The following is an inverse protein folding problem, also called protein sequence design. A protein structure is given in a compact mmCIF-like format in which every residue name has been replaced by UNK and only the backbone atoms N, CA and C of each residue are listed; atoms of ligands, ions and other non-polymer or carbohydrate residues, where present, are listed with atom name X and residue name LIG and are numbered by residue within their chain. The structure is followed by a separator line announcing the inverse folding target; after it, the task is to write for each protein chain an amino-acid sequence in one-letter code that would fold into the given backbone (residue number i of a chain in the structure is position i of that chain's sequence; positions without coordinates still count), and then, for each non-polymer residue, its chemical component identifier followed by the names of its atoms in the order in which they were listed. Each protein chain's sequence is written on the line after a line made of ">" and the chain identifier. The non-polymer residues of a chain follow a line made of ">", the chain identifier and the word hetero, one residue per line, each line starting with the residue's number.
data_IF_774138664955
#
_entry.id   IF_774138664955
#
_cell.length_a   1.000
_cell.length_b   1.000
_cell.length_c   1.000
_cell.angle_alpha   90.00
_cell.angle_beta   90.00
_cell.angle_gamma   90.00
#
_symmetry.space_group_name_H-M   'P 1'
#
loop_
_entity.id
_entity.type
_entity.pdbx_description
1 polymer ?
#
# COMPACT_ATOMS: atom_id res chain seq x y z
N UNK A 1 24.10 -23.75 4.66
CA UNK A 1 25.10 -23.34 3.60
C UNK A 1 25.07 -21.50 4.19
N UNK A 2 25.54 -21.02 4.32
CA UNK A 2 26.06 -19.30 4.51
C UNK A 2 26.13 -18.53 3.49
N UNK A 3 24.69 -18.59 2.57
CA UNK A 3 24.71 -17.48 1.35
C UNK A 3 26.09 -16.23 1.74
N UNK A 4 27.49 -15.82 1.29
CA UNK A 4 27.87 -14.80 1.45
C UNK A 4 27.42 -13.39 1.02
N UNK A 5 26.49 -12.88 1.17
CA UNK A 5 26.12 -11.55 0.29
C UNK A 5 27.65 -10.52 0.25
N UNK A 6 27.84 -10.06 -0.54
CA UNK A 6 29.16 -8.50 -0.50
C UNK A 6 28.52 -7.87 0.13
N UNK A 7 28.76 -7.30 1.68
CA UNK A 7 28.49 -6.39 2.68
C UNK A 7 29.49 -5.44 2.14
N UNK A 8 29.23 -4.44 1.04
CA UNK A 8 30.02 -3.25 0.87
C UNK A 8 29.38 -2.26 1.88
N UNK A 9 29.85 -2.15 3.43
CA UNK A 9 29.83 -1.40 4.57
C UNK A 9 29.65 0.24 4.08
N UNK A 10 28.74 0.44 3.83
CA UNK A 10 28.24 2.20 4.05
C UNK A 10 27.95 2.58 5.39
N UNK A 11 28.36 4.08 6.09
CA UNK A 11 28.29 4.19 7.28
C UNK A 11 26.39 3.80 7.23
N UNK A 12 25.95 4.00 8.68
CA UNK A 12 25.19 3.16 9.21
C UNK A 12 24.12 4.43 9.04
N UNK A 13 23.11 4.36 7.99
CA UNK A 13 21.73 4.71 7.47
C UNK A 13 20.72 4.69 8.00
N UNK A 14 20.56 5.02 8.95
CA UNK A 14 19.43 4.92 10.01
C UNK A 14 18.28 5.38 8.57
N UNK A 15 17.23 4.07 8.16
CA UNK A 15 15.90 4.65 7.10
C UNK A 15 15.06 5.48 7.94
N UNK A 16 14.58 6.60 7.58
CA UNK A 16 13.78 7.99 8.05
C UNK A 16 12.34 7.24 7.29
N UNK A 17 11.53 6.55 8.13
CA UNK A 17 10.35 6.36 7.72
C UNK A 17 9.28 7.69 7.73
N UNK A 18 9.41 8.61 8.50
CA UNK A 18 9.11 10.10 8.32
C UNK A 18 9.31 10.96 7.21
N UNK A 19 10.55 10.67 6.44
CA UNK A 19 11.18 11.19 5.04
C UNK A 19 10.84 10.37 3.66
N UNK A 20 9.94 9.98 4.12
CA UNK A 20 9.48 9.37 2.87
C UNK A 20 8.07 9.73 2.51
N UNK A 21 7.49 8.89 0.90
CA UNK A 21 6.17 8.89 0.42
C UNK A 21 5.83 8.00 0.57
N UNK A 22 4.13 8.11 0.75
CA UNK A 22 2.94 7.45 1.38
C UNK A 22 1.94 7.22 0.55
N UNK A 23 0.94 6.36 -0.23
CA UNK A 23 0.21 6.01 -0.63
C UNK A 23 -0.75 6.33 0.21
N UNK A 24 -1.95 7.38 -0.03
CA UNK A 24 -2.85 7.40 0.57
C UNK A 24 -4.51 6.75 0.18
N UNK A 25 -4.80 6.88 -1.51
CA UNK A 25 -5.85 5.94 -1.77
C UNK A 25 -5.77 5.93 -3.49
N UNK A 26 -6.15 5.06 -3.77
CA UNK A 26 -6.44 5.12 -5.74
C UNK A 26 -7.69 6.31 -5.87
N UNK A 27 -7.22 6.95 -6.76
CA UNK A 27 -7.87 8.31 -7.54
C UNK A 27 -9.78 8.14 -7.68
N UNK A 28 -9.38 6.43 -7.92
CA UNK A 28 -10.99 5.41 -8.75
C UNK A 28 -11.99 5.78 -7.46
N UNK A 29 -11.51 6.10 -6.14
CA UNK A 29 -11.97 5.08 -5.40
C UNK A 29 -12.40 6.80 -3.93
N UNK A 30 -11.99 8.07 -4.55
CA UNK A 30 -12.38 9.24 -4.00
C UNK A 30 -13.15 10.04 -4.74
N UNK A 31 -13.93 10.56 -4.26
CA UNK A 31 -15.21 11.33 -4.85
C UNK A 31 -14.99 12.95 -4.71
N UNK A 32 -14.58 13.50 -5.54
CA UNK A 32 -14.40 14.71 -6.04
C UNK A 32 -15.12 15.93 -5.34
N UNK A 33 -16.60 15.51 -4.81
CA UNK A 33 -17.74 16.11 -4.03
C UNK A 33 -17.60 16.21 -2.55
N UNK A 34 -16.99 15.81 -1.74
CA UNK A 34 -16.75 14.83 -0.39
C UNK A 34 -14.97 15.15 0.13
N UNK A 35 -14.88 15.17 1.30
CA UNK A 35 -13.80 15.44 1.90
C UNK A 35 -13.70 13.85 2.70
N UNK A 36 -12.29 13.35 2.58
CA UNK A 36 -12.34 11.60 2.83
C UNK A 36 -11.45 11.42 4.22
N UNK A 37 -11.44 10.77 4.91
CA UNK A 37 -11.02 10.95 6.46
C UNK A 37 -10.35 9.60 6.03
N UNK A 38 -9.18 9.56 6.26
CA UNK A 38 -8.08 8.46 6.38
C UNK A 38 -6.39 8.61 7.68
N UNK A 39 -6.27 7.47 8.14
CA UNK A 39 -5.61 7.75 8.96
C UNK A 39 -4.08 6.56 8.26
N UNK A 40 -2.91 7.19 8.88
CA UNK A 40 -1.80 6.70 7.64
C UNK A 40 -0.41 7.04 8.70
N UNK A 41 0.36 6.44 9.35
CA UNK A 41 1.07 6.34 9.83
C UNK A 41 0.74 6.91 11.58
N UNK A 42 -0.35 6.63 11.71
CA UNK A 42 -0.89 7.15 13.20
C UNK A 42 -1.24 9.25 12.75
N UNK A 43 -1.47 9.07 11.61
CA UNK A 43 -2.00 10.55 11.22
C UNK A 43 -3.24 10.66 11.08
N UNK A 44 -4.08 11.08 11.02
CA UNK A 44 -5.88 11.44 11.19
C UNK A 44 -5.07 12.88 9.62
N UNK A 45 -5.63 12.65 8.49
CA UNK A 45 -6.13 13.16 7.62
C UNK A 45 -7.13 12.82 6.68
N UNK A 46 -7.46 14.66 6.19
CA UNK A 46 -8.30 14.31 5.64
C UNK A 46 -7.95 14.72 3.88
N UNK A 47 -8.37 14.30 2.96
CA UNK A 47 -7.84 13.86 1.63
C UNK A 47 -9.21 14.36 0.71
N UNK A 48 -9.43 15.78 0.04
CA UNK A 48 -10.33 16.08 -0.43
C UNK A 48 -9.66 16.64 -1.91
N UNK A 49 -10.60 17.73 -2.86
CA UNK A 49 -10.58 17.76 -4.32
C UNK A 49 -10.34 19.42 -4.48
N UNK A 50 -9.50 19.89 -4.08
CA UNK A 50 -9.42 21.50 -4.37
C UNK A 50 -10.00 21.80 -6.26
N UNK A 51 -11.38 22.07 -6.10
CA UNK A 51 -11.58 22.75 -7.38
C UNK A 51 -10.87 23.78 -7.98
N UNK A 52 -10.41 25.01 -7.13
CA UNK A 52 -9.76 26.06 -7.55
C UNK A 52 -7.90 25.79 -8.39
N UNK A 53 -7.68 24.78 -7.37
CA UNK A 53 -6.46 24.41 -7.97
C UNK A 53 -6.25 22.97 -8.84
N UNK A 54 -7.34 22.52 -9.19
CA UNK A 54 -8.06 20.94 -9.42
C UNK A 54 -6.70 19.89 -9.17
N UNK A 55 -6.51 19.81 -7.75
CA UNK A 55 -5.81 19.24 -7.49
C UNK A 55 -6.16 18.30 -5.94
N UNK A 56 -5.96 17.09 -5.78
CA UNK A 56 -5.90 16.51 -4.94
C UNK A 56 -5.48 16.62 -4.08
N UNK A 57 -5.48 17.62 -2.28
CA UNK A 57 -5.06 18.06 -1.11
C UNK A 57 -4.97 16.60 0.15
N UNK A 58 -3.78 17.14 0.83
CA UNK A 58 -3.90 16.39 2.36
C UNK A 58 -3.43 17.09 3.47
N UNK A 59 -4.82 17.28 4.25
CA UNK A 59 -4.37 18.16 5.28
C UNK A 59 -4.56 17.52 6.49
N UNK A 60 -4.35 17.84 7.65
CA UNK A 60 -4.23 17.65 9.22
C UNK A 60 -5.85 17.17 9.16
N UNK A 61 -6.86 15.99 9.96
CA UNK A 61 -7.87 16.00 9.35
C UNK A 61 -8.92 16.64 10.91
N UNK A 62 -8.27 18.09 11.72
CA UNK A 62 -8.03 19.06 12.67
C UNK A 62 -8.62 20.39 12.23
N UNK A 63 -9.79 20.98 12.73
CA UNK A 63 -10.02 22.08 12.55
C UNK A 63 -9.19 22.59 13.31
N UNK A 64 -8.59 24.18 13.45
CA UNK A 64 -7.83 24.85 14.22
C UNK A 64 -8.68 25.30 15.64
N UNK A 65 -9.86 25.81 15.23
CA UNK A 65 -11.18 26.05 15.98
C UNK A 65 -11.28 25.26 17.15
N UNK A 66 -11.70 23.90 17.06
CA UNK A 66 -12.11 23.45 18.05
C UNK A 66 -11.45 21.92 17.96
N UNK A 67 -10.91 21.57 17.35
CA UNK A 67 -10.57 20.13 16.94
C UNK A 67 -11.70 19.14 16.48
N UNK A 68 -12.44 19.85 15.65
CA UNK A 68 -13.30 19.17 14.68
C UNK A 68 -12.34 18.17 13.67
N UNK A 69 -13.26 16.95 13.29
CA UNK A 69 -12.79 16.26 11.69
C UNK A 69 -13.10 17.05 10.71
N UNK A 70 -12.06 17.89 10.03
CA UNK A 70 -12.44 18.90 8.86
C UNK A 70 -13.02 17.58 7.40
N UNK A 71 -12.82 16.47 7.87
CA UNK A 71 -13.45 14.94 7.01
C UNK A 71 -14.90 14.94 7.16
N UNK A 72 -15.38 15.34 8.06
CA UNK A 72 -16.64 15.26 8.42
C UNK A 72 -17.32 16.62 7.86
N UNK A 73 -16.40 17.70 6.86
CA UNK A 73 -17.36 18.79 6.91
C UNK A 73 -17.35 18.93 5.34
N UNK A 74 -17.47 19.77 4.33
CA UNK A 74 -18.00 19.71 3.00
C UNK A 74 -16.62 20.50 2.22
N UNK A 75 -17.37 20.58 1.10
CA UNK A 75 -16.51 21.50 -0.16
C UNK A 75 -17.78 22.32 -0.24
N UNK A 76 -16.96 23.88 -0.30
CA UNK A 76 -18.40 24.97 0.09
C UNK A 76 -18.48 25.35 -2.14
N UNK A 77 -19.27 25.97 -1.94
CA UNK A 77 -19.77 26.53 -3.05
C UNK A 77 -18.51 27.32 -3.88
N UNK A 78 -17.62 28.31 -3.23
CA UNK A 78 -16.46 28.72 -3.69
C UNK A 78 -15.06 27.42 -3.56
N UNK A 79 -15.41 25.98 -3.58
CA UNK A 79 -14.45 25.30 -3.47
C UNK A 79 -13.44 24.94 -2.20
N UNK A 80 -13.83 25.88 -1.39
CA UNK A 80 -12.98 25.47 -0.42
C UNK A 80 -13.61 24.22 0.72
N UNK A 81 -12.73 23.41 1.39
CA UNK A 81 -12.49 22.55 2.29
C UNK A 81 -13.48 23.62 3.83
N UNK A 82 -14.82 23.07 4.07
CA UNK A 82 -15.46 23.93 5.08
C UNK A 82 -15.77 23.25 6.20
N UNK A 83 -15.25 22.67 7.53
CA UNK A 83 -15.54 22.78 8.72
C UNK A 83 -16.50 21.87 9.21
N UNK A 84 -17.42 21.76 9.36
CA UNK A 84 -18.99 20.94 9.78
C UNK A 84 -19.19 21.71 11.22
N UNK A 85 -18.53 22.08 11.95
CA UNK A 85 -18.69 22.56 13.13
C UNK A 85 -19.25 24.12 13.28
N UNK A 86 -18.11 24.70 12.60
CA UNK A 86 -18.58 26.50 13.38
C UNK A 86 -18.56 27.08 11.30
N UNK A 87 -18.58 26.21 9.97
CA UNK A 87 -18.13 26.90 9.43
C UNK A 87 -16.94 27.62 8.51
N UNK A 88 -15.84 27.30 9.20
CA UNK A 88 -14.29 27.53 8.71
C UNK A 88 -14.36 27.24 7.44
N UNK A 89 -13.53 28.15 6.59
CA UNK A 89 -13.39 27.22 5.35
C UNK A 89 -11.89 27.75 5.07
N UNK A 90 -11.12 26.85 4.60
CA UNK A 90 -10.21 26.90 4.02
C UNK A 90 -9.56 26.31 2.71
N UNK A 91 -8.41 27.28 2.08
CA UNK A 91 -8.20 27.12 0.87
C UNK A 91 -7.16 25.71 0.73
N UNK A 92 -6.77 25.41 -0.25
CA UNK A 92 -5.89 24.79 -0.99
C UNK A 92 -4.75 24.81 0.08
N UNK A 93 -4.25 26.12 0.15
CA UNK A 93 -2.62 26.24 1.11
C UNK A 93 -3.28 26.22 2.30
N UNK A 94 -4.48 25.66 3.04
CA UNK A 94 -4.27 25.53 4.14
C UNK A 94 -4.88 26.70 5.36
N UNK A 95 -4.86 28.22 4.43
CA UNK A 95 -5.39 29.19 4.89
C UNK A 95 -6.42 29.47 5.35
N UNK A 96 -7.14 29.54 6.50
CA UNK A 96 -8.69 30.10 6.54
C UNK A 96 -8.66 31.16 5.86
N UNK A 97 -9.71 31.26 4.80
CA UNK A 97 -10.75 32.63 4.53
C UNK A 97 -12.12 32.71 4.47
N UNK A 98 -12.56 32.46 5.65
CA UNK A 98 -13.77 32.89 5.93
C UNK A 98 -13.91 31.83 7.28
N UNK A 99 -14.45 33.19 8.66
CA UNK A 99 -14.72 32.70 9.63
C UNK A 99 -16.45 33.52 9.69
N UNK A 100 -18.01 32.67 9.61
CA UNK A 100 -18.69 33.19 9.98
C UNK A 100 -19.21 34.32 10.97
N UNK A 101 -18.60 33.77 11.94
CA UNK A 101 -19.17 34.17 13.34
C UNK A 101 -17.91 35.57 13.39
N UNK A 102 -17.21 35.88 12.57
CA UNK A 102 -16.33 37.27 12.71
C UNK A 102 -16.89 38.39 12.56
N UNK A 103 -16.93 39.65 13.31
CA UNK A 103 -17.44 40.76 13.10
C UNK A 103 -17.19 41.28 11.53
N UNK A 104 -18.13 41.95 10.55
CA UNK A 104 -17.62 42.42 9.63
C UNK A 104 -16.97 43.80 8.97
N UNK A 105 -16.71 44.42 10.40
CA UNK A 105 -15.72 45.56 10.82
C UNK A 105 -14.48 45.43 11.94
N UNK A 106 -14.26 43.84 11.96
CA UNK A 106 -13.45 43.33 12.98
C UNK A 106 -12.18 43.11 12.02
N UNK A 107 -10.70 42.65 13.14
CA UNK A 107 -9.80 42.55 12.98
C UNK A 107 -9.92 41.45 12.12
N UNK A 108 -9.19 40.94 11.36
CA UNK A 108 -9.00 40.24 10.11
C UNK A 108 -8.50 38.67 10.67
N UNK A 109 -9.64 37.71 11.87
CA UNK A 109 -8.87 37.20 12.62
C UNK A 109 -9.01 35.57 11.49
N UNK A 110 -9.38 35.04 10.52
CA UNK A 110 -9.24 34.37 9.38
C UNK A 110 -7.46 34.56 9.42
N UNK A 111 -6.86 35.77 9.09
CA UNK A 111 -5.35 35.98 8.65
C UNK A 111 -4.57 35.24 9.50
N UNK A 112 -4.88 35.06 10.50
CA UNK A 112 -3.81 34.72 11.78
C UNK A 112 -3.01 33.02 11.36
N UNK A 113 -1.95 33.07 11.62
CA UNK A 113 -1.24 31.59 11.61
C UNK A 113 -2.08 30.39 12.25
N UNK A 114 -2.65 31.16 13.50
CA UNK A 114 -3.20 29.92 14.18
C UNK A 114 -4.42 29.50 13.56
N UNK A 115 -5.31 30.25 12.65
CA UNK A 115 -6.14 29.85 11.59
C UNK A 115 -5.72 28.90 10.61
N UNK A 116 -4.96 28.94 10.38
CA UNK A 116 -4.52 27.63 9.38
C UNK A 116 -4.36 26.58 9.71
N UNK A 117 -4.79 25.47 9.25
CA UNK A 117 -4.62 24.13 9.26
C UNK A 117 -3.24 23.22 8.49
N UNK A 118 -2.51 22.57 8.84
CA UNK A 118 -1.69 22.00 8.39
C UNK A 118 -2.00 21.28 7.33
N UNK A 119 -1.01 21.37 6.53
CA UNK A 119 -1.39 20.72 4.87
C UNK A 119 0.31 19.85 4.63
N UNK A 120 -0.39 19.07 4.29
CA UNK A 120 0.73 17.99 3.72
C UNK A 120 1.11 17.98 2.30
N UNK A 121 2.61 18.20 2.36
CA UNK A 121 2.81 17.81 0.42
C UNK A 121 2.07 16.41 0.21
N UNK A 122 1.52 16.84 -0.99
CA UNK A 122 0.75 15.59 -1.80
C UNK A 122 0.58 15.60 -3.25
N UNK A 123 0.49 14.62 -4.02
CA UNK A 123 0.69 14.61 -5.17
C UNK A 123 -0.04 13.29 -6.01
N UNK A 124 -0.34 13.16 -7.32
CA UNK A 124 -1.15 11.78 -7.72
C UNK A 124 0.01 11.41 -9.01
N UNK A 125 0.40 10.42 -8.57
CA UNK A 125 1.13 9.78 -9.26
C UNK A 125 0.60 8.06 -9.66
N UNK A 126 0.69 6.95 -10.98
CA UNK A 126 0.38 5.76 -10.94
C UNK A 126 -1.25 6.03 -10.59
N UNK A 127 -2.11 7.19 -11.00
CA UNK A 127 -3.32 7.03 -10.47
C UNK A 127 -3.91 6.92 -8.97
N UNK A 128 -2.66 7.09 -8.01
CA UNK A 128 -3.03 6.77 -6.70
C UNK A 128 -2.31 8.51 -6.17
N UNK A 129 -3.40 8.70 -4.73
CA UNK A 129 -2.92 9.90 -4.22
C UNK A 129 -1.75 9.76 -3.12
N UNK A 130 -0.85 10.52 -3.37
CA UNK A 130 0.40 10.59 -2.17
C UNK A 130 0.57 11.36 -1.73
N UNK A 131 1.20 11.16 -0.14
CA UNK A 131 1.43 12.99 0.76
C UNK A 131 2.71 12.07 1.33
N UNK A 132 3.66 13.52 1.38
CA UNK A 132 4.56 12.99 2.50
C UNK A 132 4.06 13.90 4.60
N UNK A 133 4.33 12.78 4.78
CA UNK A 133 4.16 13.02 6.14
C UNK A 133 4.60 13.78 7.24
N UNK A 134 4.74 15.36 6.75
CA UNK A 134 5.00 16.16 7.55
C UNK A 134 4.47 17.68 7.00
N UNK A 135 4.31 18.46 7.94
CA UNK A 135 3.79 19.85 7.76
C UNK A 135 4.66 20.53 7.27
N UNK A 136 6.04 20.38 8.01
CA UNK A 136 6.94 21.45 8.29
C UNK A 136 6.89 21.70 6.54
N UNK A 137 7.28 23.31 6.72
CA UNK A 137 7.50 24.24 5.57
C UNK A 137 8.85 23.97 4.70
N UNK A 138 9.82 23.18 5.65
CA UNK A 138 10.88 22.89 4.72
C UNK A 138 11.01 21.83 3.53
N UNK A 139 9.36 21.58 3.48
CA UNK A 139 9.27 20.38 3.15
C UNK A 139 8.30 20.63 1.85
N UNK A 140 7.67 21.43 1.60
CA UNK A 140 7.09 22.49 1.19
C UNK A 140 7.29 22.04 -0.37
N UNK A 141 8.40 22.02 -1.17
CA UNK A 141 8.42 21.74 -2.75
C UNK A 141 9.48 20.56 -2.96
N UNK A 142 8.89 19.38 -1.71
CA UNK A 142 9.28 18.14 -2.02
C UNK A 142 9.11 17.22 -3.09
N UNK A 143 7.74 17.46 -3.50
CA UNK A 143 7.13 16.90 -4.63
C UNK A 143 7.97 17.15 -5.79
N UNK A 144 8.80 18.68 -5.74
CA UNK A 144 9.80 18.78 -7.04
C UNK A 144 11.06 18.01 -7.07
N UNK A 145 11.77 17.77 -5.57
CA UNK A 145 12.92 17.09 -5.21
C UNK A 145 12.89 15.98 -5.19
N UNK A 146 12.02 14.83 -4.56
CA UNK A 146 11.84 13.73 -4.66
C UNK A 146 10.41 13.26 -4.82
N UNK A 147 10.14 12.35 -6.18
CA UNK A 147 8.94 11.94 -6.73
C UNK A 147 8.75 10.54 -5.31
N UNK A 148 6.95 9.78 -5.54
CA UNK A 148 7.04 8.94 -5.38
C UNK A 148 6.98 7.85 -6.11
N UNK A 149 7.68 6.78 -5.39
CA UNK A 149 8.07 5.34 -6.65
C UNK A 149 7.20 5.35 -7.59
N UNK A 150 7.86 5.49 -8.68
CA UNK A 150 7.18 5.13 -9.42
C UNK A 150 7.72 3.73 -10.43
N UNK A 151 6.20 3.22 -10.67
CA UNK A 151 6.02 2.07 -11.57
C UNK A 151 5.31 2.19 -13.39
N UNK A 152 6.37 1.99 -14.53
CA UNK A 152 6.03 2.96 -15.57
C UNK A 152 5.26 1.73 -16.14
N UNK A 153 4.68 0.56 -15.69
CA UNK A 153 3.92 -0.46 -16.44
C UNK A 153 2.29 0.19 -15.99
N UNK A 154 2.36 0.91 -15.06
CA UNK A 154 0.67 1.60 -14.25
C UNK A 154 0.56 2.49 -15.20
N UNK A 155 1.52 3.22 -15.85
CA UNK A 155 0.92 4.67 -17.03
C UNK A 155 1.01 4.07 -18.39
N UNK A 156 1.21 3.18 -18.69
CA UNK A 156 0.99 2.47 -19.91
C UNK A 156 -0.61 2.43 -20.55
N UNK A 157 -0.52 3.30 -21.62
CA UNK A 157 -2.09 3.90 -22.24
C UNK A 157 -2.37 2.81 -22.69
N UNK A 158 -1.69 2.00 -22.96
CA UNK A 158 -2.16 0.51 -23.99
C UNK A 158 -3.04 -0.39 -22.85
N UNK A 159 -2.49 -0.21 -21.27
CA UNK A 159 -3.15 -1.24 -20.34
C UNK A 159 -4.37 -0.33 -19.18
N UNK A 160 -4.82 -1.26 -18.76
CA UNK A 160 -5.78 -1.19 -17.80
C UNK A 160 -5.68 -1.54 -16.21
N UNK A 161 -5.66 -0.65 -15.51
CA UNK A 161 -4.88 -0.48 -14.36
C UNK A 161 -6.05 -1.23 -13.32
N UNK A 162 -6.13 -1.93 -12.69
CA UNK A 162 -7.13 -2.32 -11.45
C UNK A 162 -6.76 -2.60 -10.36
N UNK A 163 -7.36 -1.15 -9.19
CA UNK A 163 -7.20 -1.14 -8.20
C UNK A 163 -7.99 -1.97 -6.81
N UNK A 164 -7.43 -2.17 -5.88
CA UNK A 164 -8.00 -2.49 -4.65
C UNK A 164 -7.54 -2.14 -3.61
N UNK A 165 -8.56 -2.07 -2.53
CA UNK A 165 -8.21 -0.97 -1.11
C UNK A 165 -8.68 -2.18 -0.28
N UNK A 166 -7.67 -1.90 1.08
CA UNK A 166 -8.43 -2.68 2.16
C UNK A 166 -7.47 -2.37 3.72
N UNK A 167 -8.62 -2.33 4.66
CA UNK A 167 -7.72 -1.82 5.79
C UNK A 167 -8.09 -3.46 6.55
N UNK A 168 -6.48 -4.03 7.10
CA UNK A 168 -6.55 -5.47 8.23
C UNK A 168 -6.31 -5.03 9.70
N UNK A 169 -6.89 -5.76 10.48
CA UNK A 169 -6.69 -5.94 11.81
C UNK A 169 -5.43 -6.63 11.89
N UNK A 170 -4.46 -6.39 11.66
CA UNK A 170 -2.72 -6.53 11.82
C UNK A 170 -1.95 -5.71 11.43
N UNK A 171 -0.89 -5.54 11.74
CA UNK A 171 0.55 -4.41 11.30
C UNK A 171 0.99 -4.80 10.06
N UNK A 172 1.85 -3.79 9.92
CA UNK A 172 2.68 -3.85 8.86
C UNK A 172 3.98 -4.49 8.61
N UNK A 173 4.10 -4.89 9.24
CA UNK A 173 5.41 -6.17 9.26
C UNK A 173 4.85 -7.48 9.25
N UNK A 174 3.91 -7.84 9.22
CA UNK A 174 3.33 -8.93 9.23
C UNK A 174 2.64 -9.26 7.93
N UNK A 175 1.53 -8.10 7.18
CA UNK A 175 1.43 -7.36 5.70
C UNK A 175 2.52 -7.62 5.13
N UNK A 176 3.28 -7.12 5.30
CA UNK A 176 4.34 -7.14 4.39
C UNK A 176 5.13 -8.73 3.96
N UNK A 177 5.17 -9.49 5.34
CA UNK A 177 5.70 -10.85 5.21
C UNK A 177 4.92 -11.89 4.48
N UNK A 178 3.36 -11.45 4.75
CA UNK A 178 2.21 -12.51 3.89
C UNK A 178 2.52 -12.38 2.41
N UNK A 179 2.81 -11.04 1.97
CA UNK A 179 2.81 -10.66 0.71
C UNK A 179 4.27 -11.18 0.13
N UNK A 180 5.32 -11.33 0.90
CA UNK A 180 6.75 -11.82 0.22
C UNK A 180 6.45 -13.16 0.32
N UNK A 181 5.70 -13.82 0.79
CA UNK A 181 5.74 -15.45 1.40
C UNK A 181 4.71 -16.28 0.00
N UNK A 182 5.06 -16.61 -0.79
CA UNK A 182 4.31 -17.43 -1.72
C UNK A 182 3.55 -19.22 -1.12
N UNK A 183 4.28 -19.63 0.00
CA UNK A 183 4.42 -20.75 0.57
C UNK A 183 3.13 -21.07 0.82
N UNK A 184 2.03 -19.86 1.57
CA UNK A 184 1.16 -20.49 2.33
C UNK A 184 -0.18 -20.09 1.66
N UNK A 185 -0.12 -19.85 0.34
CA UNK A 185 -0.96 -19.65 -0.86
C UNK A 185 -2.17 -21.15 -1.16
N UNK A 186 -1.50 -21.86 -1.33
CA UNK A 186 -1.90 -23.22 -1.55
C UNK A 186 -2.65 -24.09 -0.14
N UNK A 187 -1.88 -23.53 0.90
CA UNK A 187 -2.66 -23.60 1.94
C UNK A 187 -3.87 -22.95 2.79
N UNK A 188 -3.37 -21.45 2.88
CA UNK A 188 -3.72 -20.41 3.79
C UNK A 188 -5.71 -20.46 2.81
N UNK A 189 -5.13 -20.60 1.58
CA UNK A 189 -6.36 -20.15 0.57
C UNK A 189 -6.93 -21.55 0.12
N UNK A 190 -6.82 -22.98 0.57
CA UNK A 190 -7.28 -24.23 0.40
C UNK A 190 -8.45 -23.47 0.09
N UNK A 191 -9.13 -24.34 -1.18
CA UNK A 191 -10.29 -24.40 -1.81
C UNK A 191 -11.15 -22.95 -2.41
N UNK A 192 -10.28 -22.07 -1.91
CA UNK A 192 -10.66 -20.52 -2.39
C UNK A 192 -9.87 -20.20 -3.72
N UNK A 193 -8.56 -20.62 -3.77
CA UNK A 193 -7.49 -20.97 -5.09
C UNK A 193 -7.79 -21.68 -5.78
N UNK A 194 -8.26 -22.02 -6.80
CA UNK A 194 -7.85 -23.63 -7.40
C UNK A 194 -7.11 -23.44 -7.96
N UNK A 195 -5.59 -23.65 -7.26
CA UNK A 195 -4.18 -23.58 -8.37
C UNK A 195 -4.32 -25.62 -8.92
N UNK A 196 -3.78 -24.99 -10.16
CA UNK A 196 -3.84 -26.52 -11.05
C UNK A 196 -3.47 -27.73 -10.06
N UNK A 197 -4.43 -28.80 -9.52
CA UNK A 197 -3.89 -29.68 -9.09
C UNK A 197 -3.23 -30.38 -10.53
N UNK A 198 -2.42 -31.55 -9.78
CA UNK A 198 -2.18 -32.05 -11.19
C UNK A 198 -3.42 -33.19 -11.15
N UNK A 199 -3.57 -33.65 -12.49
CA UNK A 199 -4.96 -34.60 -12.33
C UNK A 199 -4.10 -36.05 -12.07
N UNK A 200 -4.90 -36.60 -10.80
CA UNK A 200 -4.74 -38.24 -10.52
C UNK A 200 -3.49 -38.28 -9.63
N UNK A 201 -2.79 -37.45 -9.12
CA UNK A 201 -1.88 -38.13 -8.54
C UNK A 201 -1.60 -37.88 -7.09
N UNK A 202 -1.81 -38.89 -5.99
CA UNK A 202 -2.44 -38.86 -4.68
C UNK A 202 -0.75 -37.63 -4.14
N UNK A 203 -1.24 -36.66 -4.04
CA UNK A 203 -0.13 -35.20 -3.91
C UNK A 203 -0.22 -35.32 -2.48
N UNK A 204 0.97 -35.48 -1.38
CA UNK A 204 1.10 -35.67 -0.06
C UNK A 204 1.09 -34.02 0.32
N UNK A 205 0.99 -32.94 -0.92
CA UNK A 205 1.30 -31.41 -0.62
C UNK A 205 0.34 -30.14 -0.92
N UNK A 206 -0.54 -30.59 -1.16
CA UNK A 206 -1.90 -30.39 -1.47
C UNK A 206 -1.56 -29.02 -2.46
N UNK A 207 -0.79 -29.50 -3.02
CA UNK A 207 -0.16 -28.10 -4.41
C UNK A 207 1.08 -27.76 -3.75
N UNK A 208 1.57 -27.86 -2.66
CA UNK A 208 2.43 -27.52 -2.67
C UNK A 208 4.38 -28.04 -2.67
N UNK A 209 4.80 -27.21 -3.46
CA UNK A 209 6.35 -27.62 -3.94
C UNK A 209 7.19 -26.52 -3.36
N UNK A 210 8.83 -27.65 -3.63
CA UNK A 210 9.40 -26.54 -3.18
C UNK A 210 10.09 -25.13 -4.46
N UNK A 211 9.94 -23.94 -4.05
CA UNK A 211 10.85 -22.98 -4.98
C UNK A 211 11.90 -22.80 -4.88
N UNK A 212 12.33 -22.10 -6.19
CA UNK A 212 13.67 -21.47 -5.76
C UNK A 212 13.32 -19.62 -5.29
N UNK A 213 13.75 -19.19 -4.36
CA UNK A 213 13.47 -17.69 -3.91
C UNK A 213 15.18 -17.20 -3.55
N UNK A 214 15.21 -16.16 -4.20
CA UNK A 214 16.43 -15.46 -3.47
C UNK A 214 16.53 -14.16 -3.27
N UNK A 215 16.94 -13.58 -2.43
CA UNK A 215 17.74 -12.07 -2.69
C UNK A 215 18.73 -11.55 -3.25
N UNK A 216 18.67 -10.45 -4.25
CA UNK A 216 19.79 -10.41 -4.83
C UNK A 216 20.44 -9.40 -4.69
N UNK A 217 20.07 -8.26 -3.81
CA UNK A 217 20.48 -7.25 -3.36
C UNK A 217 19.54 -6.81 -2.64
N UNK A 218 20.24 -5.83 -1.04
CA UNK A 218 19.36 -5.79 -0.66
C UNK A 218 20.35 -3.88 0.09
N UNK A 219 19.81 -3.08 -0.16
CA UNK A 219 19.87 -1.59 0.63
C UNK A 219 19.15 -0.60 1.46
N UNK A 220 19.54 0.34 1.88
CA UNK A 220 18.51 1.06 2.66
C UNK A 220 17.18 1.35 2.06
N UNK A 221 17.03 1.25 0.35
CA UNK A 221 15.96 1.57 -0.33
C UNK A 221 15.00 0.36 -0.69
N UNK A 222 15.53 -1.02 0.19
CA UNK A 222 14.97 -1.96 0.02
C UNK A 222 15.30 -3.13 -0.61
N UNK A 223 14.84 -3.96 -1.32
CA UNK A 223 15.71 -5.36 -2.22
C UNK A 223 15.60 -5.77 -3.39
N UNK A 224 15.63 -6.57 -3.64
CA UNK A 224 15.56 -7.01 -5.20
C UNK A 224 15.79 -8.75 -5.28
N UNK A 225 14.77 -9.32 -5.49
CA UNK A 225 14.52 -10.64 -5.33
C UNK A 225 14.11 -11.18 -6.29
N UNK A 226 13.99 -12.96 -6.87
CA UNK A 226 13.92 -13.63 -7.82
C UNK A 226 12.99 -14.41 -7.40
N UNK A 227 12.09 -15.12 -7.72
CA UNK A 227 11.31 -16.52 -7.70
C UNK A 227 11.03 -16.93 -9.00
N UNK A 228 10.33 -18.36 -9.24
CA UNK A 228 10.20 -18.97 -10.21
C UNK A 228 9.30 -18.33 -11.48
N UNK A 229 8.56 -17.26 -10.91
CA UNK A 229 7.41 -16.37 -11.96
C UNK A 229 8.31 -14.89 -12.48
N UNK A 230 9.07 -14.92 -11.77
CA UNK A 230 10.33 -13.79 -12.50
C UNK A 230 10.34 -13.04 -11.20
N UNK A 231 10.80 -11.47 -11.69
CA UNK A 231 11.41 -10.57 -10.56
C UNK A 231 10.48 -10.22 -9.34
N UNK A 232 11.14 -9.86 -7.88
CA UNK A 232 10.65 -9.22 -7.45
C UNK A 232 11.06 -7.55 -6.69
N UNK A 233 10.27 -7.00 -6.42
CA UNK A 233 11.19 -5.72 -6.12
C UNK A 233 10.43 -5.22 -4.66
N UNK A 234 10.96 -5.34 -3.37
CA UNK A 234 10.28 -4.51 -2.41
C UNK A 234 11.30 -3.02 -2.11
N UNK A 235 10.58 -1.64 -2.74
CA UNK A 235 10.90 -0.28 -2.59
C UNK A 235 10.46 0.38 -1.34
N UNK A 236 11.35 0.29 -0.35
CA UNK A 236 11.21 0.48 1.33
C UNK A 236 10.68 1.97 1.06
N UNK A 237 9.55 2.47 1.82
CA UNK A 237 8.63 1.87 2.80
C UNK A 237 7.80 0.69 2.52
N UNK A 238 7.02 1.24 1.38
CA UNK A 238 5.80 0.17 1.15
C UNK A 238 5.56 -0.23 -0.24
N UNK A 239 6.50 -0.02 -1.29
CA UNK A 239 5.80 -0.88 -2.13
C UNK A 239 6.76 -2.10 -2.50
N UNK A 240 5.65 -2.90 -3.10
CA UNK A 240 5.90 -4.20 -3.52
C UNK A 240 5.29 -4.74 -4.61
N UNK A 241 6.38 -5.25 -5.57
CA UNK A 241 6.33 -5.33 -7.23
C UNK A 241 6.94 -6.92 -7.30
N UNK A 242 5.52 -7.43 -8.14
CA UNK A 242 6.13 -8.68 -8.90
C UNK A 242 6.15 -8.33 -10.08
N UNK A 243 7.27 -8.72 -11.05
CA UNK A 243 7.14 -8.64 -12.52
C UNK A 243 6.79 -9.76 -13.25
N UNK A 244 5.69 -10.34 -14.18
CA UNK A 244 5.94 -11.81 -14.56
C UNK A 244 6.95 -11.71 -15.64
N UNK A 245 8.11 -12.95 -15.68
CA UNK A 245 9.01 -13.04 -17.00
C UNK A 245 7.90 -12.88 -18.32
N UNK A 246 8.04 -12.66 -19.22
CA UNK A 246 7.79 -13.03 -20.43
C UNK A 246 7.54 -14.43 -20.68
N UNK A 247 6.42 -15.20 -20.91
CA UNK A 247 6.40 -16.59 -21.52
C UNK A 247 6.83 -16.70 -22.45
N UNK A 248 8.14 -17.93 -22.64
CA UNK A 248 8.58 -18.11 -23.49
C UNK A 248 7.63 -18.73 -24.15
N UNK A 249 6.86 -19.21 -25.13
CA UNK A 249 6.13 -20.19 -26.05
C UNK A 249 6.79 -20.84 -26.74
N UNK A 250 8.04 -20.71 -26.51
CA UNK A 250 8.96 -22.06 -27.30
C UNK A 250 9.01 -22.98 -26.11
N UNK A 251 8.65 -24.16 -25.55
CA UNK A 251 8.65 -24.95 -24.59
C UNK A 251 10.34 -25.76 -24.96
N UNK A 252 11.19 -24.78 -24.09
CA UNK A 252 12.54 -25.82 -23.50
C UNK A 252 12.99 -24.85 -22.61
N UNK A 253 12.79 -25.02 -21.25
CA UNK A 253 13.42 -24.22 -19.96
C UNK A 253 15.08 -24.28 -19.68
N UNK A 254 14.95 -23.14 -20.02
CA UNK A 254 16.52 -22.72 -19.54
C UNK A 254 16.47 -21.07 -19.90
N UNK A 255 15.84 -20.15 -18.77
CA UNK A 255 15.50 -18.74 -19.17
C UNK A 255 17.40 -18.07 -18.73
N UNK A 256 18.24 -17.82 -19.94
CA UNK A 256 19.04 -16.82 -19.45
C UNK A 256 18.65 -15.22 -19.45
N UNK A 257 18.74 -14.57 -18.43
CA UNK A 257 18.49 -13.47 -18.35
C UNK A 257 19.98 -12.30 -18.84
N UNK A 258 20.13 -12.16 -19.90
CA UNK A 258 20.67 -10.59 -20.63
C UNK A 258 19.69 -10.22 -21.43
N UNK A 259 19.48 -8.91 -21.07
CA UNK A 259 18.86 -7.60 -21.79
C UNK A 259 19.66 -7.40 -22.41
N UNK A 260 19.93 -7.93 -23.66
CA UNK A 260 21.40 -7.38 -24.58
C UNK A 260 20.05 -6.57 -25.41
N UNK A 261 20.37 -5.42 -26.27
CA UNK A 261 20.08 -5.16 -27.56
C UNK A 261 20.32 -6.03 -28.77
N UNK A 262 19.28 -6.97 -29.25
CA UNK A 262 19.55 -7.40 -30.35
C UNK A 262 18.69 -7.41 -30.98
N UNK A 263 19.09 -6.25 -31.76
CA UNK A 263 18.34 -6.19 -33.52
C UNK A 263 19.41 -7.23 -34.15
N UNK A 264 18.44 -8.49 -34.57
CA UNK A 264 18.65 -9.87 -35.19
C UNK A 264 17.18 -9.69 -36.21
N UNK A 265 17.96 -9.47 -37.81
CA UNK A 265 16.87 -10.05 -38.65
C UNK A 265 15.53 -9.50 -38.70
N UNK A 266 15.23 -7.98 -38.62
CA UNK A 266 14.04 -7.62 -39.69
C UNK A 266 12.47 -7.92 -39.36
N UNK A 267 12.36 -8.56 -38.10
CA UNK A 267 10.80 -8.77 -37.66
C UNK A 267 10.76 -8.18 -36.11
N UNK A 268 9.97 -7.30 -36.02
CA UNK A 268 9.46 -6.73 -34.47
C UNK A 268 8.64 -7.81 -33.88
N UNK A 269 9.02 -8.50 -33.00
CA UNK A 269 8.61 -9.66 -32.30
C UNK A 269 8.15 -8.07 -31.29
N UNK A 270 6.65 -8.11 -31.28
CA UNK A 270 6.07 -7.28 -30.37
C UNK A 270 6.55 -7.99 -29.00
N UNK A 271 7.26 -7.49 -28.10
CA UNK A 271 7.78 -7.91 -26.72
C UNK A 271 5.92 -7.57 -25.95
N UNK A 272 5.69 -9.41 -25.60
CA UNK A 272 4.45 -9.39 -24.81
C UNK A 272 4.67 -8.00 -23.49
N UNK A 273 3.65 -7.42 -23.51
CA UNK A 273 3.82 -6.54 -22.04
C UNK A 273 3.71 -7.25 -20.91
N UNK A 274 4.64 -7.25 -20.06
CA UNK A 274 4.70 -7.65 -18.76
C UNK A 274 3.51 -7.31 -17.84
N UNK A 275 3.18 -8.55 -17.29
CA UNK A 275 2.09 -8.18 -16.28
C UNK A 275 2.83 -7.70 -14.95
N UNK A 276 2.32 -6.56 -14.08
CA UNK A 276 2.84 -6.40 -12.87
C UNK A 276 2.07 -6.24 -11.90
N UNK A 277 2.30 -7.33 -10.94
CA UNK A 277 1.09 -7.06 -9.81
C UNK A 277 1.87 -6.19 -8.56
N UNK A 278 1.20 -5.03 -7.96
CA UNK A 278 1.64 -4.43 -7.32
C UNK A 278 0.95 -4.11 -5.57
N UNK A 279 2.07 -4.08 -5.06
CA UNK A 279 1.09 -4.06 -3.31
C UNK A 279 1.90 -2.96 -2.90
N UNK A 280 1.02 -1.81 -2.30
CA UNK A 280 1.25 -0.85 -1.10
C UNK A 280 1.13 -1.17 0.33
N UNK A 281 1.97 -1.68 0.88
CA UNK A 281 1.60 -2.14 2.33
C UNK A 281 1.56 -0.71 3.26
N UNK A 282 0.71 -0.17 3.90
CA UNK A 282 0.77 0.84 4.67
C UNK A 282 0.73 1.09 6.31
N UNK A 283 1.40 1.36 6.83
CA UNK A 283 1.27 1.40 7.97
C UNK A 283 -0.31 2.13 8.63
N UNK A 284 -1.06 1.62 9.60
CA UNK A 284 -2.00 2.26 9.83
C UNK A 284 -1.89 3.02 11.57
N UNK A 285 -1.97 1.92 12.29
CA UNK A 285 -1.65 2.28 13.96
C UNK A 285 -1.40 1.21 14.07
N UNK A 286 -0.78 0.78 15.48
CA UNK A 286 -0.30 -0.67 15.68
C UNK A 286 -1.21 -1.78 15.52
N UNK A 287 -0.96 -2.98 15.40
CA UNK A 287 -1.72 -3.76 15.12
C UNK A 287 -2.72 -3.57 13.81
N UNK A 288 -2.51 -2.46 12.67
CA UNK A 288 -3.46 -2.09 11.46
C UNK A 288 -2.92 -1.72 10.83
N UNK A 289 -2.91 -2.37 9.29
CA UNK A 289 -2.33 -1.74 8.06
C UNK A 289 -3.78 -1.49 6.74
N UNK A 290 -2.93 -0.92 5.67
CA UNK A 290 -4.13 -0.96 5.12
C UNK A 290 -3.33 -1.36 3.59
N UNK A 291 -4.17 -2.22 2.79
CA UNK A 291 -3.20 -2.83 1.66
C UNK A 291 -3.79 -2.18 0.44
N UNK A 292 -3.05 -1.40 -0.46
CA UNK A 292 -3.59 -1.10 -1.84
C UNK A 292 -2.49 -2.06 -2.19
N UNK A 293 -3.85 -2.67 -3.80
CA UNK A 293 -3.04 -3.86 -4.29
C UNK A 293 -3.71 -3.48 -5.79
N UNK A 294 -3.00 -4.43 -6.73
CA UNK A 294 -3.86 -4.65 -8.20
C UNK A 294 -2.41 -4.93 -9.24
N UNK A 295 -2.72 -5.43 -10.13
CA UNK A 295 -2.22 -5.40 -11.46
C UNK A 295 -2.53 -4.75 -12.58
N UNK A 296 -1.67 -4.45 -13.11
CA UNK A 296 -1.71 -3.72 -15.00
C UNK A 296 -2.48 -5.24 -15.55
N UNK A 297 -3.28 -4.45 -16.51
CA UNK A 297 -3.29 -5.38 -18.13
C UNK A 297 -3.45 -5.11 -19.28
N UNK A 298 -2.83 -5.91 -20.28
CA UNK A 298 -2.79 -5.13 -21.72
C UNK A 298 -3.83 -5.47 -22.52
N UNK A 299 -4.99 -6.10 -22.12
CA UNK A 299 -5.94 -6.89 -22.92
C UNK A 299 -7.27 -7.04 -22.09
N UNK A 300 -8.23 -6.09 -22.75
CA UNK A 300 -9.17 -6.32 -21.69
C UNK A 300 -9.97 -7.79 -22.70
N UNK A 301 -10.14 -8.70 -21.91
CA UNK A 301 -10.44 -10.07 -22.51
C UNK A 301 -12.08 -9.46 -22.84
N UNK A 302 -12.94 -10.19 -23.21
CA UNK A 302 -14.32 -9.46 -23.60
C UNK A 302 -14.98 -10.33 -22.33
N UNK A 303 -14.96 -11.66 -21.46
CA UNK A 303 -15.13 -12.44 -20.41
C UNK A 303 -14.83 -11.21 -19.66
N UNK A 304 -13.97 -10.55 -19.31
CA UNK A 304 -14.42 -9.49 -18.28
C UNK A 304 -15.28 -8.49 -18.13
N UNK A 305 -15.52 -8.06 -19.40
CA UNK A 305 -16.82 -7.27 -19.56
C UNK A 305 -18.31 -7.72 -18.99
N UNK A 306 -18.22 -9.18 -18.87
CA UNK A 306 -19.39 -9.71 -18.94
C UNK A 306 -19.09 -10.24 -16.78
N UNK A 307 -18.22 -10.22 -16.31
CA UNK A 307 -18.36 -10.67 -15.10
C UNK A 307 -18.21 -9.34 -14.51
N UNK A 308 -19.79 -9.07 -13.66
CA UNK A 308 -19.56 -8.49 -12.73
C UNK A 308 -18.54 -7.97 -11.78
N UNK A 309 -17.81 -6.89 -12.33
CA UNK A 309 -16.53 -6.09 -10.82
C UNK A 309 -17.07 -6.74 -9.71
N UNK A 310 -18.16 -6.84 -8.96
CA UNK A 310 -18.29 -6.69 -7.54
C UNK A 310 -18.02 -8.53 -7.46
N UNK A 311 -18.56 -9.35 -8.37
CA UNK A 311 -18.07 -10.42 -8.24
C UNK A 311 -16.56 -10.97 -8.11
N UNK A 312 -15.68 -10.02 -8.64
CA UNK A 312 -14.41 -10.04 -8.62
C UNK A 312 -14.10 -9.85 -7.41
N UNK A 313 -14.09 -8.57 -6.81
CA UNK A 313 -13.89 -8.32 -5.62
C UNK A 313 -14.33 -9.18 -4.73
N UNK A 314 -15.50 -10.08 -4.31
CA UNK A 314 -16.20 -10.72 -3.60
C UNK A 314 -14.91 -11.50 -3.53
N UNK A 315 -14.52 -12.39 -4.64
CA UNK A 315 -13.39 -13.77 -4.71
C UNK A 315 -11.99 -13.43 -4.12
N UNK A 316 -11.74 -12.24 -4.41
CA UNK A 316 -10.18 -11.54 -4.02
C UNK A 316 -10.68 -11.17 -2.41
N UNK A 317 -11.71 -10.43 -2.45
CA UNK A 317 -11.90 -10.58 -0.40
C UNK A 317 -11.92 -11.90 -0.12
N UNK A 318 -12.32 -13.05 -0.41
CA UNK A 318 -12.78 -14.15 0.16
C UNK A 318 -11.21 -14.45 0.31
N UNK A 319 -10.34 -14.37 -0.67
CA UNK A 319 -8.81 -14.67 -0.92
C UNK A 319 -8.15 -14.16 0.62
N UNK A 320 -8.07 -13.08 0.91
CA UNK A 320 -7.76 -12.02 2.22
C UNK A 320 -8.07 -12.47 3.54
N UNK A 321 -9.63 -12.74 3.29
CA UNK A 321 -10.27 -13.04 4.26
C UNK A 321 -9.55 -14.21 5.20
N UNK A 322 -9.42 -15.42 4.07
CA UNK A 322 -8.81 -16.35 4.85
C UNK A 322 -7.55 -16.06 5.71
N UNK A 323 -6.28 -14.89 5.50
CA UNK A 323 -5.28 -15.24 6.20
C UNK A 323 -5.38 -14.50 7.65
N UNK A 324 -6.53 -13.40 7.53
CA UNK A 324 -7.19 -12.54 8.88
C UNK A 324 -7.08 -12.96 9.97
N UNK A 325 -7.47 -13.93 10.41
CA UNK A 325 -6.63 -14.86 11.74
C UNK A 325 -6.04 -15.03 11.78
N UNK A 326 -5.45 -15.82 11.31
CA UNK A 326 -3.68 -16.32 11.11
C UNK A 326 -3.01 -14.74 11.28
N UNK A 327 -2.86 -14.15 10.61
CA UNK A 327 -2.20 -13.10 10.67
C UNK A 327 -2.23 -12.32 11.92
N UNK A 328 -3.34 -11.87 12.00
CA UNK A 328 -3.45 -11.36 13.60
C UNK A 328 -2.95 -11.71 14.44
N UNK A 329 -2.79 -12.97 14.71
CA UNK A 329 -2.33 -14.27 16.06
C UNK A 329 -1.44 -14.04 15.99
N UNK A 330 -0.48 -14.34 14.99
CA UNK A 330 1.09 -14.44 14.45
C UNK A 330 1.44 -12.71 14.46
N UNK A 331 0.68 -11.86 14.37
CA UNK A 331 1.84 -10.58 15.12
C UNK A 331 1.70 -10.54 15.99
N UNK A 332 1.05 -11.09 17.60
CA UNK A 332 1.05 -10.93 18.90
C UNK A 332 1.86 -11.81 19.15
N UNK A 333 1.77 -13.08 18.93
CA UNK A 333 3.30 -13.95 19.07
C UNK A 333 4.22 -12.86 19.14
N UNK A 334 4.41 -12.98 17.55
CA UNK A 334 6.18 -12.25 17.34
C UNK A 334 6.03 -10.97 18.38
N UNK A 335 5.13 -10.15 18.95
CA UNK A 335 5.27 -9.00 19.96
C UNK A 335 5.21 -9.79 20.97
N UNK A 336 4.90 -10.57 21.89
CA UNK A 336 5.03 -11.39 23.04
C UNK A 336 6.66 -11.75 22.85
N UNK A 337 7.41 -12.32 21.93
CA UNK A 337 8.90 -12.43 21.85
C UNK A 337 9.74 -11.16 21.76
N UNK A 338 9.11 -10.43 21.52
CA UNK A 338 9.82 -9.02 20.87
C UNK A 338 10.06 -9.29 19.42
N UNK A 339 9.74 -8.08 18.65
CA UNK A 339 10.47 -8.00 16.97
C UNK A 339 11.65 -8.29 16.37
N UNK A 340 12.74 -7.80 17.58
CA UNK A 340 14.33 -7.44 17.17
C UNK A 340 14.98 -9.31 17.77
N UNK A 341 14.09 -10.28 18.45
CA UNK A 341 13.91 -12.05 18.34
C UNK A 341 13.61 -12.70 17.63
N UNK A 342 12.76 -12.60 16.48
CA UNK A 342 12.09 -12.97 15.02
C UNK A 342 12.56 -14.16 15.13
N UNK A 343 14.03 -13.69 14.24
CA UNK A 343 14.94 -14.95 14.36
C UNK A 343 15.45 -15.94 14.95
N UNK A 344 15.13 -15.28 16.28
CA UNK A 344 15.37 -16.86 17.63
C UNK A 344 14.01 -17.43 18.02
N UNK A 345 12.96 -16.78 17.33
CA UNK A 345 11.82 -17.67 17.64
C UNK A 345 11.15 -18.34 16.37
N UNK A 346 11.57 -17.92 15.09
CA UNK A 346 11.41 -18.32 13.99
C UNK A 346 12.24 -19.13 13.52
N UNK A 347 11.56 -20.65 12.87
CA UNK A 347 12.28 -21.41 12.54
C UNK A 347 11.85 -21.68 10.97
N UNK A 348 12.97 -20.96 9.67
CA UNK A 348 12.82 -20.72 8.37
C UNK A 348 14.05 -21.21 7.57
N UNK A 349 13.69 -23.02 7.62
CA UNK A 349 15.04 -23.84 6.67
C UNK A 349 15.44 -23.18 5.29
N UNK A 350 14.44 -23.00 5.02
CA UNK A 350 14.04 -23.30 3.59
C UNK A 350 14.08 -21.90 2.29
N UNK A 351 14.34 -22.11 1.23
CA UNK A 351 14.87 -20.59 0.41
C UNK A 351 13.65 -19.93 -0.05
N UNK A 352 12.41 -20.82 0.08
CA UNK A 352 11.41 -20.10 -0.11
C UNK A 352 10.87 -18.65 0.70
N UNK A 353 11.42 -19.41 1.99
CA UNK A 353 11.35 -17.74 2.53
C UNK A 353 12.20 -16.91 2.59
N UNK A 354 13.47 -16.78 1.29
CA UNK A 354 14.40 -15.76 1.21
C UNK A 354 13.88 -14.36 1.20
N UNK A 355 12.49 -14.37 0.99
CA UNK A 355 12.39 -12.95 0.54
C UNK A 355 11.47 -12.10 2.01
N UNK A 356 11.07 -13.09 2.70
CA UNK A 356 10.43 -12.81 4.13
C UNK A 356 12.03 -12.32 5.18
N UNK A 357 12.94 -13.43 4.90
CA UNK A 357 14.18 -13.34 5.64
C UNK A 357 14.63 -12.14 5.30
N UNK A 358 14.75 -11.53 4.11
CA UNK A 358 15.39 -10.74 3.25
C UNK A 358 14.64 -9.26 3.95
N UNK A 359 12.87 -8.91 3.59
CA UNK A 359 12.33 -7.98 4.69
C UNK A 359 12.76 -7.84 5.98
N UNK A 360 13.02 -9.18 7.06
CA UNK A 360 13.47 -8.80 8.55
C UNK A 360 15.01 -8.49 8.46
N UNK A 361 15.90 -8.55 7.43
CA UNK A 361 17.38 -8.26 7.52
C UNK A 361 17.26 -6.76 7.14
N UNK A 362 16.69 -6.38 6.50
CA UNK A 362 16.36 -4.88 6.05
C UNK A 362 15.38 -4.14 7.13
N UNK A 363 14.66 -4.73 7.77
CA UNK A 363 14.47 -3.97 9.07
C UNK A 363 15.17 -4.04 10.05
N UNK A 364 16.13 -4.98 10.71
CA UNK A 364 16.88 -5.15 11.62
C UNK A 364 18.31 -4.32 10.89
N UNK A 365 18.59 -4.24 9.55
CA UNK A 365 19.68 -3.44 9.82
C UNK A 365 19.60 -1.86 9.31
N UNK A 366 18.56 -1.54 8.78
CA UNK A 366 18.38 0.13 8.67
C UNK A 366 17.06 0.71 9.59
N UNK A 367 16.38 -0.29 9.55
CA UNK A 367 14.90 0.46 10.10
C UNK A 367 14.38 0.24 11.33
N UNK A 368 15.34 -0.34 12.30
CA UNK A 368 15.06 -0.22 13.89
C UNK A 368 14.51 -1.35 14.25
N UNK A 369 14.21 -2.34 13.17
CA UNK A 369 13.49 -4.14 13.53
C UNK A 369 12.29 -3.53 13.44
N UNK A 370 11.37 -2.81 13.98
CA UNK A 370 10.17 -2.80 13.13
C UNK A 370 9.90 -1.20 13.13
N UNK A 371 8.59 -0.78 12.63
CA UNK A 371 7.74 0.12 12.11
C UNK A 371 7.88 1.02 13.20
N UNK A 372 8.41 2.61 13.16
CA UNK A 372 8.93 3.21 14.44
C UNK A 372 7.73 4.30 14.23
N UNK A 373 7.00 4.61 14.89
CA UNK A 373 5.33 5.51 15.41
C UNK A 373 6.18 6.98 15.80
N UNK A 374 7.06 7.41 15.57
CA UNK A 374 7.52 9.19 15.89
C UNK A 374 7.11 9.48 17.66
N UNK A 375 7.15 7.99 18.67
CA UNK A 375 6.27 8.60 19.81
C UNK A 375 5.00 8.75 19.83
N UNK A 376 4.39 8.77 18.85
CA UNK A 376 2.47 8.71 18.72
C UNK A 376 1.94 7.79 20.08
N UNK A 377 2.32 6.23 19.77
CA UNK A 377 1.86 5.55 20.64
C UNK A 377 2.38 4.98 21.97
N UNK A 378 2.56 5.09 22.87
CA UNK A 378 3.52 4.64 23.85
C UNK A 378 3.64 2.88 23.87
N UNK A 379 4.60 2.77 23.93
CA UNK A 379 5.09 1.59 23.53
C UNK A 379 4.80 0.49 22.31
N UNK A 380 4.87 -1.19 22.54
CA UNK A 380 4.09 -1.50 21.83
C UNK A 380 3.03 -2.45 21.78
N UNK A 381 1.81 -1.74 22.33
CA UNK A 381 0.25 -1.79 22.96
C UNK A 381 -0.38 -2.32 21.45
N UNK A 382 -0.44 -3.17 21.09
CA UNK A 382 -1.14 -3.72 20.06
C UNK A 382 -2.79 -3.47 20.99
N UNK A 383 -3.92 -3.67 19.96
CA UNK A 383 -5.06 -3.71 20.15
C UNK A 383 -5.72 -5.12 20.91
N UNK A 384 -6.68 -5.11 22.06
CA UNK A 384 -7.11 -6.15 22.44
C UNK A 384 -6.76 -7.08 21.44
N UNK A 385 -6.89 -8.53 21.31
CA UNK A 385 -7.11 -9.55 21.18
C UNK A 385 -8.41 -9.85 20.36
N UNK A 386 -8.67 -9.53 19.13
CA UNK A 386 -10.10 -10.06 18.74
C UNK A 386 -10.39 -11.73 18.70
N UNK A 387 -11.72 -12.01 19.20
CA UNK A 387 -12.20 -13.36 18.59
C UNK A 387 -12.06 -13.36 17.25
N UNK A 388 -12.22 -15.04 16.79
CA UNK A 388 -12.00 -15.20 15.26
C UNK A 388 -13.33 -14.50 14.26
N UNK A 389 -14.17 -14.82 14.89
CA UNK A 389 -15.72 -14.31 14.32
C UNK A 389 -15.62 -12.41 14.40
N UNK A 390 -15.17 -11.79 15.38
CA UNK A 390 -14.79 -10.60 14.74
C UNK A 390 -14.04 -10.16 14.40
N UNK A 391 -12.41 -10.79 13.96
CA UNK A 391 -11.75 -11.00 13.12
C UNK A 391 -11.78 -10.81 11.52
N UNK A 392 -12.80 -12.08 11.73
CA UNK A 392 -12.85 -12.80 10.32
C UNK A 392 -14.62 -12.75 9.50
N UNK A 393 -15.36 -11.13 10.30
CA UNK A 393 -16.43 -10.85 10.12
C UNK A 393 -16.26 -10.44 8.65
N UNK A 394 -16.90 -11.44 7.94
CA UNK A 394 -16.70 -11.04 6.31
C UNK A 394 -17.44 -9.75 6.00
N UNK A 395 -16.87 -9.20 5.17
CA UNK A 395 -17.07 -7.45 5.24
C UNK A 395 -18.44 -7.57 5.19
N UNK A 396 -19.14 -6.86 6.26
CA UNK A 396 -20.77 -6.29 6.14
C UNK A 396 -21.71 -6.20 4.97
N UNK A 397 -22.66 -6.59 5.16
CA UNK A 397 -23.49 -6.63 4.25
C UNK A 397 -23.15 -5.05 4.02
N UNK A 398 -23.31 -4.29 4.71
CA UNK A 398 -23.11 -3.00 4.68
C UNK A 398 -22.08 -2.25 4.11
N UNK A 399 -20.70 -2.82 4.21
CA UNK A 399 -19.55 -2.89 3.28
C UNK A 399 -19.31 -3.06 2.11
N UNK A 400 -20.45 -4.39 1.85
CA UNK A 400 -20.32 -5.25 0.53
C UNK A 400 -21.51 -4.14 -0.04
N UNK A 401 -22.64 -3.35 -0.13
CA UNK A 401 -23.33 -2.45 -0.30
C UNK A 401 -22.36 -1.39 -0.47
N UNK A 402 -21.31 -0.73 0.41
CA UNK A 402 -21.01 0.40 0.05
C UNK A 402 -19.87 0.57 -1.29
N UNK A 403 -19.42 -0.40 -1.26
CA UNK A 403 -18.37 -0.81 -2.01
C UNK A 403 -18.75 -1.19 -3.56
N UNK A 404 -19.66 -1.95 -3.77
CA UNK A 404 -20.85 -2.04 -4.90
C UNK A 404 -21.32 -0.73 -5.56
N UNK A 405 -21.56 0.35 -4.54
CA UNK A 405 -22.34 1.42 -4.97
C UNK A 405 -21.35 2.32 -5.46
N UNK A 406 -19.93 2.13 -4.81
CA UNK A 406 -18.56 3.24 -5.06
C UNK A 406 -18.07 2.57 -6.56
N UNK A 407 -18.60 1.44 -6.99
CA UNK A 407 -17.59 0.71 -7.85
C UNK A 407 -18.21 1.00 -9.09
N UNK A 408 -19.62 1.16 -9.39
CA UNK A 408 -20.74 1.77 -10.25
C UNK A 408 -20.63 2.90 -11.20
N UNK A 409 -19.43 3.44 -10.60
CA UNK A 409 -19.16 5.22 -10.78
C UNK A 409 -17.88 5.56 -11.48
N UNK A 410 -17.20 3.74 -11.53
CA UNK A 410 -15.95 4.07 -12.94
C UNK A 410 -16.46 3.41 -14.30
N UNK A 411 -17.05 3.80 -14.36
CA UNK A 411 -17.23 4.06 -16.40
C UNK A 411 -17.05 5.42 -17.11
#
# INVERSE_FOLDING_TARGET
>A
MRQSFDETQTPNENFDWFSQWYPVMPVCELDKRVPHAKKILGIDVVVWWDRNESAWKVFDDTCPHRLAPLSQGRIDQWGRLQCVYHGWCFNGSGHCKFIPQAPPDGPPVHTFKKACVGVYPSTVQNEIVWFWPSTDPKYTDIVKKKKPPFIPELDDPSSTNSFMNRDFPYGYEVLVENLMDPAHVPYAHYGIMQLDQPPKAKVDREGGKPLEVSVKKLDTNGFVGRQEWGNVKFTAPCTFCMYNDPVDVQGNGSASFTRTDKTICGQNFREQPSTVFFFFCIPVSPGNSRLIWGFNKNVESWIEKIILQWLFHMKLNLLVDSDLYLLHIEERKIMEVGAANWQKACFVPTRLDALVVGFRRWLNKYAGCQFNWGGKFNGTDLPPTQPKEQVQVPCSKLQKLHFCIQGSHCT
#
